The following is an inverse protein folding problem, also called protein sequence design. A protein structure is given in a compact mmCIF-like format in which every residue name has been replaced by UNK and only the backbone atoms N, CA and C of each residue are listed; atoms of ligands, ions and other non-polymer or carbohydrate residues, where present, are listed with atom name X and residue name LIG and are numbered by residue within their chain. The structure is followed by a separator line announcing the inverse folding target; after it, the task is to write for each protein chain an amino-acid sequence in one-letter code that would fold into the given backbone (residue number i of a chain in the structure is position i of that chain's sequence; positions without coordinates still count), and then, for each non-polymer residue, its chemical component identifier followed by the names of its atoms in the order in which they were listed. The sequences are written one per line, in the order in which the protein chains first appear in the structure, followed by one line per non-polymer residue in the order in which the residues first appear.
data_IF_133415458472
#
_entry.id   IF_133415458472
#
_cell.length_a   1.000
_cell.length_b   1.000
_cell.length_c   1.000
_cell.angle_alpha   90.00
_cell.angle_beta   90.00
_cell.angle_gamma   90.00
#
_symmetry.space_group_name_H-M   'P 1'
#
loop_
_entity.id
_entity.type
_entity.pdbx_description
1 polymer ?
#
# COMPACT_ATOMS: atom_id res chain seq x y z
N UNK A 1 26.90 13.51 16.01
CA UNK A 1 25.26 12.51 16.08
C UNK A 1 25.09 11.37 15.28
N UNK A 2 25.92 10.44 16.43
CA UNK A 2 26.11 8.69 15.34
C UNK A 2 24.82 8.08 15.66
N UNK A 3 23.97 7.44 14.41
CA UNK A 3 23.00 7.30 14.53
C UNK A 3 23.12 5.79 15.20
N UNK A 4 22.76 5.43 16.15
CA UNK A 4 22.60 3.84 17.26
C UNK A 4 22.27 2.90 16.54
N UNK A 5 20.88 2.90 15.63
CA UNK A 5 20.27 2.06 15.04
C UNK A 5 20.05 2.31 13.83
N UNK A 6 20.64 1.72 12.47
CA UNK A 6 20.56 2.08 10.93
C UNK A 6 18.85 1.85 10.62
N UNK A 7 18.14 0.85 11.26
CA UNK A 7 16.95 0.03 11.04
C UNK A 7 15.57 0.96 11.85
N UNK A 8 16.13 2.30 12.69
CA UNK A 8 15.18 3.07 13.47
C UNK A 8 15.50 4.40 13.05
N UNK A 9 16.35 4.48 11.77
CA UNK A 9 16.45 5.76 11.32
C UNK A 9 15.17 6.56 10.85
N UNK A 10 14.85 7.76 11.74
CA UNK A 10 13.48 8.78 11.29
C UNK A 10 13.38 8.84 10.19
N UNK A 11 12.88 8.92 9.31
CA UNK A 11 12.15 9.07 8.19
C UNK A 11 12.89 10.25 7.58
N UNK A 12 13.86 10.05 5.85
CA UNK A 12 14.16 11.42 5.48
C UNK A 12 13.50 12.84 5.38
N UNK A 13 13.85 13.81 5.30
CA UNK A 13 12.44 15.17 5.74
C UNK A 13 11.70 14.62 4.43
N UNK A 14 10.41 15.23 4.92
CA UNK A 14 9.05 15.01 3.95
C UNK A 14 9.29 15.00 2.71
N UNK A 15 9.45 14.19 1.83
CA UNK A 15 9.25 14.42 0.58
C UNK A 15 7.76 14.97 -0.07
N UNK A 16 7.53 16.07 -1.01
CA UNK A 16 6.15 15.90 -1.05
C UNK A 16 5.30 14.44 -1.57
N UNK A 17 4.57 14.15 -0.86
CA UNK A 17 4.54 12.70 -1.55
C UNK A 17 2.84 13.07 -2.22
N UNK A 18 2.75 13.10 -2.90
CA UNK A 18 1.77 13.68 -3.87
C UNK A 18 1.07 12.52 -4.86
N UNK A 19 1.88 11.36 -4.32
CA UNK A 19 1.10 9.98 -5.44
C UNK A 19 1.08 9.05 -4.65
N UNK A 20 -0.11 8.64 -4.63
CA UNK A 20 -0.97 7.54 -3.30
C UNK A 20 -1.72 6.51 -4.36
N UNK A 21 -1.86 5.00 -3.51
CA UNK A 21 -2.31 3.90 -3.69
C UNK A 21 -3.63 4.31 -2.56
N UNK A 22 -5.03 3.83 -2.83
CA UNK A 22 -5.57 3.82 -1.57
C UNK A 22 -6.13 2.17 -2.10
N UNK A 23 -5.98 1.59 -0.51
CA UNK A 23 -6.43 -0.01 -0.50
C UNK A 23 -7.64 -0.18 0.33
N UNK A 24 -8.18 -0.83 -0.46
CA UNK A 24 -9.86 -1.21 0.17
C UNK A 24 -10.25 -2.89 0.30
N UNK A 25 -11.27 -3.08 1.57
CA UNK A 25 -11.44 -4.44 0.95
C UNK A 25 -12.52 -4.56 0.25
N UNK A 26 -13.37 -5.32 -0.93
CA UNK A 26 -14.55 -5.62 -1.67
C UNK A 26 -15.27 -5.45 -0.93
N UNK A 27 -16.45 -5.27 -1.38
CA UNK A 27 -17.83 -4.62 -0.37
C UNK A 27 -18.35 -6.39 0.06
N UNK A 28 -17.98 -7.36 -1.09
CA UNK A 28 -18.88 -8.64 -0.30
C UNK A 28 -17.83 -9.49 0.57
N UNK A 29 -16.27 -8.81 0.67
CA UNK A 29 -15.52 -9.51 1.36
C UNK A 29 -16.03 -9.41 2.60
N UNK A 30 -15.68 -10.87 3.16
CA UNK A 30 -15.83 -10.90 4.95
C UNK A 30 -15.29 -9.56 5.66
N UNK A 31 -13.99 -9.11 5.73
CA UNK A 31 -12.97 -8.82 6.34
C UNK A 31 -14.14 -7.30 6.90
N UNK A 32 -15.06 -6.96 5.90
CA UNK A 32 -15.48 -5.73 5.91
C UNK A 32 -16.99 -6.14 6.90
N UNK A 33 -17.13 -6.98 7.39
CA UNK A 33 -17.46 -7.45 8.79
C UNK A 33 -16.88 -6.62 10.37
N UNK A 34 -15.49 -7.23 10.04
CA UNK A 34 -14.41 -6.80 11.38
C UNK A 34 -14.50 -5.87 10.95
N UNK A 35 -13.95 -4.67 9.91
CA UNK A 35 -13.61 -3.65 10.03
C UNK A 35 -15.14 -2.72 9.68
N UNK A 36 -14.90 -1.18 9.08
CA UNK A 36 -15.92 -0.74 9.38
C UNK A 36 -16.09 -0.67 7.83
N UNK A 37 -17.38 -0.92 6.69
CA UNK A 37 -17.61 -0.59 5.48
C UNK A 37 -16.89 0.26 4.63
N UNK A 38 -16.35 1.08 5.39
CA UNK A 38 -15.58 2.66 4.88
C UNK A 38 -13.97 1.95 5.49
N UNK A 39 -13.48 1.49 5.93
CA UNK A 39 -12.23 1.11 5.93
C UNK A 39 -10.71 1.09 4.48
N UNK A 40 -10.25 1.52 4.74
CA UNK A 40 -9.39 2.02 3.37
C UNK A 40 -8.14 2.38 4.20
N UNK A 41 -6.92 2.04 3.58
CA UNK A 41 -5.40 2.67 4.06
C UNK A 41 -5.07 3.19 2.64
N UNK A 42 -3.95 4.20 2.98
CA UNK A 42 -3.61 5.02 1.75
C UNK A 42 -2.07 4.87 1.82
N UNK A 43 -1.45 4.51 0.74
CA UNK A 43 0.33 4.46 0.84
C UNK A 43 1.04 5.83 0.20
N UNK A 44 1.97 6.81 0.11
CA UNK A 44 1.86 7.92 -0.42
C UNK A 44 3.41 7.76 -0.65
N UNK A 45 3.50 8.13 -2.35
CA UNK A 45 4.84 7.72 -2.63
C UNK A 45 5.08 9.28 -3.46
N UNK A 46 6.60 9.70 -3.66
CA UNK A 46 7.52 11.04 -4.32
C UNK A 46 7.02 11.09 -5.62
N UNK A 47 6.82 9.60 -6.54
CA UNK A 47 7.21 10.13 -7.88
C UNK A 47 5.69 9.16 -8.25
N UNK A 48 5.64 9.25 -9.68
CA UNK A 48 4.19 8.63 -10.24
C UNK A 48 4.92 7.10 -10.67
N UNK A 49 5.95 6.97 -10.68
CA UNK A 49 6.68 5.90 -11.37
C UNK A 49 6.76 4.95 -10.29
N UNK A 50 7.44 5.49 -8.89
CA UNK A 50 7.22 4.52 -7.44
C UNK A 50 6.00 4.13 -6.82
N UNK A 51 5.10 4.82 -7.05
CA UNK A 51 3.23 4.53 -6.86
C UNK A 51 3.33 3.35 -7.96
N UNK A 52 3.33 3.42 -9.12
CA UNK A 52 2.79 2.44 -10.42
C UNK A 52 3.71 1.36 -10.28
N UNK A 53 4.90 1.58 -9.78
CA UNK A 53 5.65 0.33 -9.50
C UNK A 53 5.18 -0.85 -8.53
N UNK A 54 4.87 0.06 -7.15
CA UNK A 54 4.42 -0.57 -5.99
C UNK A 54 2.73 -1.05 -6.09
N UNK A 55 2.26 -0.57 -6.39
CA UNK A 55 0.85 -0.98 -7.45
C UNK A 55 0.39 -2.17 -8.62
N UNK A 56 1.52 -2.20 -9.12
CA UNK A 56 1.78 -3.46 -9.92
C UNK A 56 2.63 -4.69 -8.70
N UNK A 57 3.24 -4.29 -8.13
CA UNK A 57 3.68 -5.39 -6.91
C UNK A 57 2.71 -5.96 -5.98
N UNK A 58 1.86 -4.63 -5.25
CA UNK A 58 0.59 -5.48 -4.46
C UNK A 58 -0.63 -5.75 -5.37
N UNK A 59 -0.57 -5.57 -6.26
CA UNK A 59 -1.52 -6.34 -7.23
C UNK A 59 -0.78 -7.99 -7.75
N UNK A 60 0.28 -8.15 -7.60
CA UNK A 60 0.85 -9.22 -7.99
C UNK A 60 0.61 -10.79 -7.09
N UNK A 61 0.66 -11.63 -7.36
CA UNK A 61 0.58 -12.75 -6.88
C UNK A 61 2.21 -12.62 -5.99
N UNK A 62 1.73 -13.40 -4.86
CA UNK A 62 3.42 -13.37 -3.58
C UNK A 62 3.99 -14.87 -4.22
N UNK A 63 4.93 -15.00 -4.00
CA UNK A 63 5.97 -16.06 -4.89
C UNK A 63 5.81 -17.42 -4.46
N UNK A 64 5.24 -17.45 -2.88
CA UNK A 64 4.70 -18.18 -2.70
C UNK A 64 3.10 -18.75 -2.14
N UNK A 65 2.28 -17.62 -2.73
CA UNK A 65 1.05 -18.43 -3.01
C UNK A 65 0.67 -18.82 -4.42
N UNK A 66 -0.43 -19.76 -4.19
CA UNK A 66 -0.62 -20.80 -4.93
C UNK A 66 -1.21 -19.82 -6.43
N UNK A 67 -1.01 -20.39 -7.50
CA UNK A 67 -1.91 -19.89 -8.60
C UNK A 67 -2.82 -19.24 -8.71
N UNK A 68 -3.97 -19.81 -7.82
CA UNK A 68 -5.53 -19.18 -7.74
C UNK A 68 -5.32 -18.17 -6.49
N UNK A 69 -4.32 -18.01 -5.23
CA UNK A 69 -4.73 -17.17 -4.44
C UNK A 69 -4.44 -15.74 -4.89
N UNK A 70 -4.86 -15.14 -5.49
CA UNK A 70 -4.55 -13.28 -5.83
C UNK A 70 -5.08 -12.52 -4.80
N UNK A 71 -4.36 -11.72 -4.60
CA UNK A 71 -4.72 -11.01 -3.67
C UNK A 71 -6.57 -10.47 -3.41
N UNK A 72 -7.46 -10.74 -2.40
CA UNK A 72 -8.74 -9.89 -2.85
C UNK A 72 -8.88 -8.70 -2.52
N UNK A 73 -7.73 -7.48 -2.38
CA UNK A 73 -8.08 -6.49 -2.01
C UNK A 73 -8.04 -5.56 -3.50
N UNK A 74 -8.91 -4.11 -3.61
CA UNK A 74 -9.22 -3.55 -4.47
C UNK A 74 -8.19 -2.22 -4.29
N UNK A 75 -7.49 -1.96 -5.46
CA UNK A 75 -6.18 -0.92 -5.43
C UNK A 75 -6.60 -0.23 -6.32
N UNK A 76 -6.28 1.52 -5.86
CA UNK A 76 -6.84 2.42 -6.27
C UNK A 76 -5.94 3.84 -6.55
N UNK A 77 -5.27 4.13 -7.70
CA UNK A 77 -4.35 5.22 -7.62
C UNK A 77 -4.67 6.80 -7.07
N UNK A 78 -4.40 7.53 -6.42
CA UNK A 78 -4.87 8.60 -6.07
C UNK A 78 -3.80 9.61 -5.47
N UNK A 79 -4.07 10.87 -6.39
CA UNK A 79 -3.33 11.73 -6.36
C UNK A 79 -3.23 12.89 -5.44
N UNK A 80 -2.79 14.28 -5.03
CA UNK A 80 -3.34 15.11 -4.01
C UNK A 80 -2.21 16.39 -4.08
#
# INVERSE_FOLDING_TARGET
MEVSQPNNASHPPAKELRFGIRVSAPPEDPFTRLVDAGWHTEHWYATRAERDSVLQDMGSRHRYSRGSDLPSVVLEPIER
#
